data_IF_158175596915
#
_entry.id   IF_158175596915
#
_cell.length_a   1.000
_cell.length_b   1.000
_cell.length_c   1.000
_cell.angle_alpha   90.00
_cell.angle_beta   90.00
_cell.angle_gamma   90.00
#
_symmetry.space_group_name_H-M   'P 1'
#
loop_
_entity.id
_entity.type
_entity.pdbx_description
1 polymer ?
#
# COMPACT_ATOMS: atom_id res chain seq x y z
N UNK A 1 -12.31 -21.22 23.69
CA UNK A 1 -11.43 -20.76 22.94
C UNK A 1 -11.90 -19.31 22.75
N UNK A 2 -11.49 -18.11 22.86
CA UNK A 2 -11.92 -16.70 22.22
C UNK A 2 -12.03 -16.96 20.97
N UNK A 3 -12.71 -16.41 20.47
CA UNK A 3 -12.52 -16.02 18.95
C UNK A 3 -12.57 -14.81 18.72
N UNK A 4 -11.29 -14.45 18.98
CA UNK A 4 -11.06 -12.73 18.57
C UNK A 4 -11.83 -12.27 17.28
N UNK A 5 -12.40 -10.91 17.28
CA UNK A 5 -12.87 -10.36 16.17
C UNK A 5 -12.08 -9.66 15.93
N UNK A 6 -11.74 -9.90 14.45
CA UNK A 6 -11.07 -9.14 13.56
C UNK A 6 -11.67 -7.64 13.67
N UNK A 7 -10.71 -6.76 14.11
CA UNK A 7 -10.76 -5.29 13.84
C UNK A 7 -10.41 -4.65 12.97
N UNK A 8 -11.39 -4.05 11.58
CA UNK A 8 -10.68 -3.16 10.31
C UNK A 8 -10.39 -2.25 11.30
N UNK A 9 -8.52 -1.86 11.15
CA UNK A 9 -8.70 -0.22 11.66
C UNK A 9 -7.59 0.05 10.05
N UNK A 10 -8.13 1.59 9.56
CA UNK A 10 -7.31 2.42 8.45
C UNK A 10 -6.15 3.15 9.26
N UNK A 11 -4.76 3.10 8.33
CA UNK A 11 -3.93 3.26 8.59
C UNK A 11 -3.91 4.28 7.58
N UNK A 12 -2.92 5.11 7.73
CA UNK A 12 -2.37 6.18 7.15
C UNK A 12 -0.86 5.81 6.37
N UNK A 13 -0.29 6.22 5.47
CA UNK A 13 1.65 6.26 5.26
C UNK A 13 1.45 7.12 4.11
N UNK A 14 2.66 7.22 4.66
CA UNK A 14 3.30 9.04 3.22
C UNK A 14 4.69 7.90 3.36
N UNK A 15 5.61 9.09 2.13
CA UNK A 15 7.02 8.84 1.68
C UNK A 15 7.69 9.78 2.70
N UNK A 16 8.71 9.47 2.97
CA UNK A 16 9.06 10.50 3.74
C UNK A 16 9.12 11.88 3.65
N UNK A 17 9.28 12.89 2.19
CA UNK A 17 8.81 13.97 2.13
C UNK A 17 6.98 13.94 1.71
N UNK A 18 6.22 13.19 2.30
CA UNK A 18 4.55 13.42 2.55
C UNK A 18 4.21 13.45 0.91
N UNK A 19 4.84 13.12 -0.21
CA UNK A 19 4.22 13.77 -1.53
C UNK A 19 3.69 12.45 -1.70
N UNK A 20 4.03 11.25 -1.66
CA UNK A 20 3.09 9.83 -1.77
C UNK A 20 2.59 10.07 -0.59
N UNK A 21 1.08 9.42 -0.66
CA UNK A 21 0.49 9.42 0.33
C UNK A 21 -0.87 8.31 0.43
N UNK A 22 -0.97 7.46 1.30
CA UNK A 22 -2.00 6.42 1.34
C UNK A 22 -2.46 6.26 2.21
N UNK A 23 -4.11 5.11 2.28
CA UNK A 23 -4.38 4.44 3.31
C UNK A 23 -4.49 3.01 3.36
N UNK A 24 -4.54 2.33 4.29
CA UNK A 24 -4.40 0.87 4.26
C UNK A 24 -5.46 0.27 5.41
N UNK A 25 -6.25 -0.26 4.84
CA UNK A 25 -7.19 -1.15 5.58
C UNK A 25 -6.94 -2.26 6.31
N UNK A 26 -5.99 -2.48 7.67
CA UNK A 26 -6.06 -3.99 7.50
C UNK A 26 -6.70 -4.37 8.77
N UNK A 27 -7.22 -5.38 8.52
CA UNK A 27 -7.94 -6.47 9.47
C UNK A 27 -6.76 -7.12 10.56
N UNK A 28 -6.37 -5.97 11.53
CA UNK A 28 -5.28 -7.45 12.72
C UNK A 28 -6.12 -7.33 13.96
N UNK A 29 -5.53 -8.43 14.79
CA UNK A 29 -4.66 -9.12 14.21
C UNK A 29 -5.54 -10.15 13.15
N UNK A 30 -4.84 -11.03 12.38
CA UNK A 30 -4.90 -11.88 11.02
C UNK A 30 -6.24 -13.03 11.56
N UNK A 31 -7.28 -13.28 11.10
CA UNK A 31 -8.11 -14.27 11.73
C UNK A 31 -7.45 -15.33 11.58
N UNK A 32 -7.41 -16.07 13.04
CA UNK A 32 -7.15 -17.42 13.20
C UNK A 32 -8.07 -18.44 13.02
N UNK A 33 -9.48 -18.06 12.28
CA UNK A 33 -10.43 -18.81 12.41
C UNK A 33 -9.90 -20.11 11.29
N UNK A 34 -9.76 -21.58 11.66
CA UNK A 34 -9.73 -22.60 11.29
C UNK A 34 -11.17 -23.23 10.17
N UNK A 35 -11.18 -22.17 9.00
CA UNK A 35 -12.16 -22.71 8.35
C UNK A 35 -12.10 -23.76 7.31
N UNK A 36 -12.09 -24.17 6.47
CA UNK A 36 -11.91 -24.38 5.12
C UNK A 36 -12.86 -24.17 3.93
N UNK A 37 -12.54 -23.68 2.90
CA UNK A 37 -11.28 -22.97 2.97
C UNK A 37 -11.03 -21.79 3.91
N UNK A 38 -9.47 -22.08 4.13
CA UNK A 38 -8.93 -20.88 5.16
C UNK A 38 -9.70 -18.94 4.90
N UNK A 39 -10.29 -18.54 5.00
CA UNK A 39 -10.26 -17.17 4.61
C UNK A 39 -9.08 -15.96 4.56
N UNK A 40 -9.19 -15.28 3.64
CA UNK A 40 -8.20 -14.15 2.74
C UNK A 40 -7.63 -13.72 3.98
N UNK A 41 -6.34 -14.22 4.38
CA UNK A 41 -5.89 -12.96 5.58
C UNK A 41 -4.43 -12.18 5.18
N UNK A 42 -4.42 -11.23 6.11
CA UNK A 42 -3.03 -10.09 5.48
C UNK A 42 -2.33 -11.20 6.15
N UNK A 43 -0.75 -11.16 5.22
CA UNK A 43 0.16 -11.89 5.38
C UNK A 43 1.92 -10.97 5.23
N UNK A 44 1.99 -10.92 6.70
CA UNK A 44 3.08 -10.04 7.16
C UNK A 44 4.84 -11.28 6.43
N UNK A 45 5.48 -10.81 5.48
CA UNK A 45 6.81 -11.50 5.40
C UNK A 45 7.63 -10.51 4.29
N UNK A 46 8.84 -11.49 4.89
CA UNK A 46 10.63 -11.06 3.93
C UNK A 46 10.79 -12.23 2.83
N UNK A 47 10.68 -11.31 1.68
CA UNK A 47 10.29 -12.27 0.64
C UNK A 47 12.64 -12.26 0.38
N UNK A 48 12.55 -13.67 0.02
CA UNK A 48 14.16 -14.10 -0.21
C UNK A 48 14.66 -13.69 -1.71
N UNK A 49 13.90 -12.85 -2.06
CA UNK A 49 14.72 -12.47 -3.78
C UNK A 49 16.07 -11.48 -3.14
N UNK A 50 16.63 -11.23 -4.18
CA UNK A 50 17.73 -10.68 -3.83
C UNK A 50 17.60 -9.02 -3.10
N UNK A 51 16.68 -8.48 -4.25
CA UNK A 51 16.31 -7.29 -4.17
C UNK A 51 15.39 -6.95 -3.02
N UNK A 52 14.22 -7.54 -2.67
CA UNK A 52 13.71 -7.16 -1.12
C UNK A 52 14.40 -7.70 -0.20
N UNK A 53 15.34 -8.61 -0.46
CA UNK A 53 16.37 -8.84 1.06
C UNK A 53 17.15 -7.55 1.26
N UNK A 54 17.19 -6.78 0.15
CA UNK A 54 18.56 -5.54 0.65
C UNK A 54 17.67 -4.70 0.90
N UNK A 55 16.39 -4.55 0.96
CA UNK A 55 15.58 -3.74 1.84
C UNK A 55 15.44 -3.63 2.83
N UNK A 56 15.20 -2.80 3.90
CA UNK A 56 15.17 -2.76 5.05
C UNK A 56 13.73 -2.83 6.06
N UNK A 57 12.85 -3.89 5.26
CA UNK A 57 11.89 -4.00 5.65
C UNK A 57 10.72 -5.02 5.25
N UNK A 58 9.40 -5.32 6.03
CA UNK A 58 8.64 -6.50 5.58
C UNK A 58 7.65 -5.42 4.63
N UNK A 59 7.23 -6.91 3.94
CA UNK A 59 5.74 -6.76 3.02
C UNK A 59 4.83 -6.81 3.65
N UNK A 60 3.48 -5.86 3.66
CA UNK A 60 2.42 -6.62 3.99
C UNK A 60 1.79 -6.94 2.52
N UNK A 61 1.10 -8.09 2.63
CA UNK A 61 0.21 -8.72 1.11
C UNK A 61 -1.13 -8.69 2.15
N UNK A 62 -2.04 -7.81 1.48
CA UNK A 62 -3.71 -7.79 1.17
C UNK A 62 -3.99 -8.60 1.03
N UNK A 63 -5.05 -8.97 1.59
CA UNK A 63 -6.49 -10.32 1.19
C UNK A 63 -7.23 -9.67 -0.17
N UNK A 64 -7.26 -8.36 0.06
CA UNK A 64 -8.04 -7.90 -1.49
C UNK A 64 -7.97 -6.30 -1.18
N UNK A 65 -6.80 -6.20 -2.72
CA UNK A 65 -6.14 -4.63 -2.29
C UNK A 65 -7.25 -3.56 -2.89
N UNK A 66 -8.20 -4.09 -3.90
CA UNK A 66 -9.30 -2.93 -4.18
C UNK A 66 -9.51 -2.08 -2.91
N UNK A 67 -10.17 -3.27 -2.49
CA UNK A 67 -10.95 -2.54 -1.20
C UNK A 67 -10.16 -1.92 0.35
N UNK A 68 -8.78 -2.70 -0.13
CA UNK A 68 -8.38 -2.56 1.24
C UNK A 68 -6.78 -1.16 0.91
N UNK A 69 -6.94 -0.77 -0.22
CA UNK A 69 -5.61 0.17 -0.69
C UNK A 69 -5.89 1.43 -1.63
N UNK A 70 -5.84 2.60 -0.87
CA UNK A 70 -6.41 3.48 -1.52
C UNK A 70 -5.28 4.61 -1.38
N UNK A 71 -4.31 4.68 -2.79
CA UNK A 71 -3.59 6.25 -2.98
C UNK A 71 -4.37 7.21 -2.74
N UNK A 72 -4.03 8.47 -2.17
CA UNK A 72 -4.18 9.40 -1.50
C UNK A 72 -3.78 10.81 -2.60
N UNK A 73 -2.15 10.19 -2.42
CA UNK A 73 -1.66 11.32 -3.47
C UNK A 73 -0.40 10.32 -4.04
N UNK A 74 -0.33 11.20 -5.42
CA UNK A 74 -0.93 12.18 -5.95
C UNK A 74 -2.25 11.72 -6.76
N UNK A 75 -3.00 12.37 -6.36
CA UNK A 75 -4.46 12.69 -7.48
C UNK A 75 -4.78 13.76 -7.70
N UNK A 76 -4.99 13.74 -8.95
CA UNK A 76 -4.98 15.36 -9.67
C UNK A 76 -4.23 16.15 -9.30
N UNK A 77 -2.90 16.48 -10.59
CA UNK A 77 -2.32 17.72 -10.77
C UNK A 77 -2.79 18.27 -11.65
N UNK A 78 -3.53 19.34 -12.17
CA UNK A 78 -3.68 19.59 -13.60
C UNK A 78 -2.84 19.48 -14.61
N UNK A 79 -3.08 19.08 -16.11
CA UNK A 79 -3.07 18.50 -16.89
C UNK A 79 -1.91 19.06 -17.96
N UNK A 80 -0.65 19.52 -16.92
CA UNK A 80 0.81 19.46 -17.20
C UNK A 80 1.23 18.49 -16.24
N UNK A 81 0.62 18.04 -15.82
CA UNK A 81 1.18 16.98 -14.23
C UNK A 81 0.62 15.67 -13.91
N UNK A 82 0.17 15.10 -15.23
CA UNK A 82 0.16 13.86 -15.22
C UNK A 82 1.53 13.14 -15.71
N UNK A 83 2.86 14.01 -16.19
CA UNK A 83 3.73 14.29 -16.56
C UNK A 83 4.56 14.09 -14.80
N UNK A 84 3.66 14.76 -13.69
CA UNK A 84 4.44 14.75 -12.65
C UNK A 84 4.19 13.24 -11.58
N UNK A 85 2.73 12.66 -12.41
CA UNK A 85 3.05 11.04 -11.47
C UNK A 85 3.72 10.49 -12.44
N UNK A 86 4.27 10.18 -13.39
CA UNK A 86 5.80 9.62 -13.73
C UNK A 86 6.68 10.83 -12.94
N UNK A 87 7.20 11.39 -12.86
CA UNK A 87 7.94 12.73 -12.32
C UNK A 87 7.78 12.50 -10.44
N UNK A 88 6.95 11.66 -9.67
CA UNK A 88 7.22 11.67 -8.37
C UNK A 88 6.55 10.11 -8.15
N UNK A 89 6.45 9.57 -8.68
CA UNK A 89 6.51 7.85 -8.94
C UNK A 89 6.99 7.26 -9.82
N UNK A 90 8.63 7.21 -9.66
CA UNK A 90 9.29 5.96 -10.45
C UNK A 90 8.66 4.52 -10.04
N UNK A 91 8.07 4.46 -11.63
CA UNK A 91 7.76 2.77 -11.92
C UNK A 91 8.60 1.90 -12.45
N UNK A 92 9.43 1.01 -11.24
CA UNK A 92 10.06 -0.11 -11.67
C UNK A 92 9.88 -1.05 -11.23
N UNK A 93 10.17 -2.07 -12.91
CA UNK A 93 9.33 -3.26 -13.04
C UNK A 93 10.65 -3.95 -13.18
N UNK A 94 10.90 -5.32 -12.76
CA UNK A 94 11.34 -5.99 -12.45
C UNK A 94 11.31 -7.42 -12.74
N UNK A 95 12.11 -8.65 -13.16
CA UNK A 95 11.99 -10.33 -13.27
C UNK A 95 10.91 -10.32 -14.57
N UNK A 96 9.69 -11.04 -14.54
CA UNK A 96 8.89 -11.36 -14.77
C UNK A 96 7.87 -9.95 -15.73
N UNK A 97 8.49 -8.93 -15.44
CA UNK A 97 7.62 -7.83 -15.59
C UNK A 97 6.34 -7.42 -15.23
N UNK A 98 5.52 -8.32 -14.30
CA UNK A 98 4.59 -8.23 -13.49
C UNK A 98 3.96 -7.57 -12.05
N UNK A 99 5.20 -6.99 -11.48
CA UNK A 99 4.90 -6.07 -10.23
C UNK A 99 5.84 -5.11 -10.43
N UNK A 100 4.69 -3.83 -10.22
CA UNK A 100 5.33 -2.24 -10.56
C UNK A 100 5.69 -1.68 -9.30
N UNK A 101 6.65 -1.06 -9.03
CA UNK A 101 7.23 -0.42 -7.53
C UNK A 101 7.50 0.44 -7.77
N UNK A 102 6.75 1.02 -6.91
CA UNK A 102 6.77 3.10 -6.68
C UNK A 102 7.61 3.30 -6.09
N UNK A 103 8.49 4.15 -6.38
CA UNK A 103 9.39 4.98 -5.74
C UNK A 103 9.17 6.46 -5.79
N UNK A 104 8.90 7.05 -4.25
CA UNK A 104 8.98 8.66 -4.45
C UNK A 104 10.35 8.91 -5.16
N UNK A 105 10.14 9.77 -6.04
CA UNK A 105 11.45 10.46 -6.69
C UNK A 105 12.34 11.25 -6.06
N UNK A 106 11.55 12.29 -5.35
CA UNK A 106 12.27 13.09 -4.10
C UNK A 106 13.10 12.42 -3.34
N UNK A 107 12.51 11.61 -2.46
CA UNK A 107 12.88 11.34 -1.26
C UNK A 107 13.52 9.10 -1.46
N UNK A 108 13.08 8.57 -2.55
CA UNK A 108 13.74 7.74 -2.96
C UNK A 108 12.82 6.50 -2.32
N UNK A 109 11.67 7.21 -1.18
CA UNK A 109 10.67 5.96 -0.45
C UNK A 109 10.15 5.11 -1.29
N UNK A 110 10.02 3.71 -1.39
CA UNK A 110 9.32 2.66 -1.45
C UNK A 110 8.30 2.63 -1.07
N UNK A 111 6.93 3.18 -1.31
CA UNK A 111 5.68 3.12 -0.52
C UNK A 111 5.10 2.05 -0.48
N UNK A 112 4.78 1.50 -1.90
CA UNK A 112 4.12 0.23 -2.51
C UNK A 112 3.99 -0.23 -3.59
N UNK A 113 3.71 -1.66 -3.87
CA UNK A 113 4.08 -2.17 -5.06
C UNK A 113 2.70 -3.13 -5.74
N UNK A 114 2.27 -3.01 -7.06
CA UNK A 114 1.30 -3.60 -7.39
C UNK A 114 1.24 -4.78 -7.96
N UNK A 115 0.44 -5.63 -9.00
CA UNK A 115 -0.01 -6.65 -10.11
C UNK A 115 -0.62 -5.54 -10.42
N UNK A 116 -0.95 -6.19 -11.76
CA UNK A 116 -2.18 -5.01 -12.48
C UNK A 116 -3.03 -3.86 -12.95
N UNK A 117 -3.70 -3.60 -12.90
CA UNK A 117 -4.61 -2.16 -12.83
C UNK A 117 -5.00 -1.48 -12.08
N UNK A 118 -4.89 -0.52 -11.68
CA UNK A 118 -5.31 0.20 -10.80
C UNK A 118 -6.64 1.47 -11.45
N UNK A 119 -8.16 1.42 -10.15
CA UNK A 119 -8.91 1.96 -10.82
C UNK A 119 -8.98 3.69 -10.17
N UNK A 120 -9.24 4.69 -10.69
CA UNK A 120 -9.86 6.08 -10.10
C UNK A 120 -11.19 5.96 -9.31
N UNK A 121 -10.84 6.34 -8.29
CA UNK A 121 -12.02 6.14 -7.20
C UNK A 121 -12.30 7.39 -6.46
N UNK A 122 -13.60 8.25 -6.11
CA UNK A 122 -14.01 9.57 -5.72
C UNK A 122 -12.94 9.11 -4.18
N UNK A 123 -12.45 10.57 -3.79
CA UNK A 123 -12.16 10.27 -2.45
C UNK A 123 -12.59 9.95 -1.23
N UNK A 124 -12.81 9.15 -0.40
CA UNK A 124 -13.15 8.67 0.75
C UNK A 124 -13.38 9.72 1.40
N UNK A 125 -15.09 9.50 2.15
CA UNK A 125 -15.64 10.35 2.83
C UNK A 125 -15.26 11.06 4.39
N UNK A 126 -14.46 10.20 4.73
CA UNK A 126 -13.99 10.11 6.12
C UNK A 126 -12.20 9.60 5.91
N UNK A 127 -11.36 10.61 5.70
CA UNK A 127 -9.91 10.70 5.91
C UNK A 127 -9.44 10.76 7.24
N UNK A 128 -9.24 10.09 8.37
CA UNK A 128 -8.69 10.45 9.71
C UNK A 128 -7.23 10.86 9.02
N UNK A 129 -6.95 12.24 9.39
CA UNK A 129 -5.65 12.49 9.12
C UNK A 129 -5.20 12.49 10.57
N UNK A 130 -4.08 11.05 11.00
CA UNK A 130 -3.37 11.07 12.04
C UNK A 130 -1.85 11.59 12.16
N UNK A 131 -1.74 12.91 12.46
CA UNK A 131 -0.86 13.66 13.17
C UNK A 131 0.63 13.67 12.19
N UNK A 132 0.87 15.07 11.87
CA UNK A 132 1.45 15.60 11.57
C UNK A 132 2.07 16.44 12.86
N UNK A 133 2.24 15.75 13.72
CA UNK A 133 2.38 16.53 14.85
C UNK A 133 3.56 17.64 14.81
N UNK A 134 3.42 18.35 15.13
CA UNK A 134 4.53 19.37 15.68
C UNK A 134 5.79 19.07 16.20
#
# INVERSE_FOLDING_TARGET
MSSQSTNTSSYTGSCHCGLTKYVINLPLPPSTAHTRPPPPAICIRKCNCTTCQNLPFFHIRLSHAPSQFTLLSPLTLPLPLQIALQAACFDYICFSKNIHWHFCLVCGVRCFAHIGEGEMQNPPSEVKEFGLGE
#
